data_IF_109760051326
#
_entry.id   IF_109760051326
#
_cell.length_a   1.000
_cell.length_b   1.000
_cell.length_c   1.000
_cell.angle_alpha   90.00
_cell.angle_beta   90.00
_cell.angle_gamma   90.00
#
_symmetry.space_group_name_H-M   'P 1'
#
loop_
_entity.id
_entity.type
_entity.pdbx_description
1 polymer ?
#
# COMPACT_ATOMS: atom_id res chain seq x y z
N UNK A 1 0.95 -39.85 -36.95
CA UNK A 1 1.58 -38.77 -36.64
C UNK A 1 0.47 -37.80 -36.12
N UNK A 2 -0.71 -37.60 -36.16
CA UNK A 2 -1.43 -36.80 -35.02
C UNK A 2 -1.35 -36.98 -33.82
N UNK A 3 -1.76 -38.03 -33.74
CA UNK A 3 -1.63 -38.89 -32.14
C UNK A 3 -0.57 -38.00 -31.24
N UNK A 4 0.81 -38.33 -31.82
CA UNK A 4 1.65 -37.54 -30.79
C UNK A 4 1.88 -35.78 -30.61
N UNK A 5 1.05 -35.01 -32.22
CA UNK A 5 0.98 -33.72 -31.97
C UNK A 5 -0.37 -33.64 -30.81
N UNK A 6 -1.00 -34.68 -30.57
CA UNK A 6 -2.18 -34.61 -29.45
C UNK A 6 -1.88 -34.55 -28.52
N UNK A 7 -1.16 -35.72 -28.07
CA UNK A 7 -0.23 -35.61 -26.95
C UNK A 7 0.59 -34.57 -26.28
N UNK A 8 1.48 -33.93 -27.00
CA UNK A 8 2.28 -32.75 -27.02
C UNK A 8 1.16 -31.73 -26.59
N UNK A 9 0.35 -31.71 -27.17
CA UNK A 9 -0.53 -30.02 -26.92
C UNK A 9 -1.32 -30.38 -25.84
N UNK A 10 -2.15 -31.46 -24.97
CA UNK A 10 -2.96 -31.96 -24.24
C UNK A 10 -1.64 -31.67 -23.13
N UNK A 11 -0.30 -32.33 -23.17
CA UNK A 11 0.87 -32.39 -21.81
C UNK A 11 1.09 -30.85 -22.19
N UNK A 12 1.14 -30.23 -22.85
CA UNK A 12 1.28 -28.73 -22.57
C UNK A 12 0.34 -28.25 -21.46
N UNK A 13 -1.32 -28.20 -22.14
CA UNK A 13 -1.92 -27.31 -21.69
C UNK A 13 -2.43 -27.86 -20.44
N UNK A 14 -2.12 -29.32 -19.68
CA UNK A 14 -2.31 -29.51 -18.45
C UNK A 14 -1.02 -29.05 -17.56
N UNK A 15 0.34 -28.29 -17.83
CA UNK A 15 0.78 -27.82 -17.10
C UNK A 15 0.49 -26.76 -17.23
N UNK A 16 0.33 -25.55 -18.07
CA UNK A 16 -0.22 -24.50 -18.33
C UNK A 16 -1.54 -24.65 -16.85
N UNK A 17 -2.72 -25.52 -17.23
CA UNK A 17 -3.42 -25.78 -16.15
C UNK A 17 -2.95 -25.43 -14.98
N UNK A 18 -1.71 -26.42 -14.22
CA UNK A 18 -1.31 -25.92 -12.86
C UNK A 18 -0.17 -25.21 -12.48
N UNK A 19 0.17 -24.38 -13.62
CA UNK A 19 0.70 -22.94 -13.43
C UNK A 19 -0.17 -21.91 -13.50
N UNK A 20 -1.08 -22.01 -13.95
CA UNK A 20 -1.89 -20.75 -14.22
C UNK A 20 -3.31 -20.91 -13.48
N UNK A 21 -3.47 -22.08 -12.85
CA UNK A 21 -5.22 -22.51 -12.11
C UNK A 21 -4.70 -21.15 -11.04
N UNK A 22 -6.08 -20.33 -10.77
CA UNK A 22 -6.86 -19.82 -9.94
C UNK A 22 -6.65 -20.41 -9.20
N UNK A 23 -5.98 -20.29 -7.98
CA UNK A 23 -5.90 -20.94 -6.63
C UNK A 23 -7.02 -19.92 -6.11
N UNK A 24 -8.44 -20.70 -6.27
CA UNK A 24 -9.13 -20.36 -4.64
C UNK A 24 -8.87 -20.65 -3.77
N UNK A 25 -7.99 -19.83 -3.05
CA UNK A 25 -7.05 -19.77 -2.20
C UNK A 25 -7.34 -20.69 -0.83
N UNK A 26 -6.61 -21.60 -0.59
CA UNK A 26 -5.91 -21.92 0.63
C UNK A 26 -4.46 -22.65 0.55
N UNK A 27 -3.68 -21.92 1.41
CA UNK A 27 -2.52 -22.85 1.82
C UNK A 27 -1.22 -22.74 1.87
N UNK A 28 -0.46 -22.05 1.82
CA UNK A 28 0.70 -22.40 1.58
C UNK A 28 2.11 -20.85 1.14
N UNK A 29 2.57 -20.75 2.52
CA UNK A 29 3.57 -19.61 2.56
C UNK A 29 4.75 -20.22 1.78
N UNK A 30 5.57 -19.34 0.63
CA UNK A 30 6.49 -19.68 0.66
C UNK A 30 7.09 -18.28 -0.01
N UNK A 31 7.75 -17.95 1.21
CA UNK A 31 8.92 -16.55 1.35
C UNK A 31 9.69 -16.45 0.33
N UNK A 32 9.25 -15.35 -0.60
CA UNK A 32 10.25 -14.65 -1.93
C UNK A 32 10.10 -13.24 -2.05
N UNK A 33 10.85 -12.37 -1.46
CA UNK A 33 10.82 -11.40 -1.88
C UNK A 33 10.72 -10.85 -3.19
N UNK A 34 9.55 -10.29 -4.16
CA UNK A 34 9.43 -9.56 -4.57
C UNK A 34 8.36 -8.58 -4.41
N UNK A 35 8.68 -7.29 -4.14
CA UNK A 35 8.02 -6.35 -3.88
C UNK A 35 7.22 -6.11 -5.98
N UNK A 36 6.02 -7.05 -5.47
CA UNK A 36 5.15 -7.05 -6.68
C UNK A 36 4.37 -6.29 -6.09
N UNK A 37 4.26 -5.02 -6.65
CA UNK A 37 3.54 -3.65 -6.89
C UNK A 37 1.92 -4.90 -7.63
N UNK A 38 1.34 -5.43 -6.99
CA UNK A 38 0.05 -5.85 -7.16
C UNK A 38 -0.71 -4.81 -7.43
N UNK A 39 -1.55 -4.80 -8.32
CA UNK A 39 -2.63 -3.36 -8.58
C UNK A 39 -3.80 -3.59 -7.49
N UNK A 40 -4.05 -5.22 -6.61
CA UNK A 40 -5.09 -5.12 -5.66
C UNK A 40 -4.68 -4.86 -4.01
N UNK A 41 -3.81 -3.93 -4.18
CA UNK A 41 -3.63 -3.66 -2.88
C UNK A 41 -4.84 -2.39 -2.51
N UNK A 42 -5.06 -1.55 -2.98
CA UNK A 42 -6.50 -0.67 -2.63
C UNK A 42 -7.19 -1.38 -1.77
N UNK A 43 -6.94 -0.99 -0.69
CA UNK A 43 -7.22 -1.44 1.33
C UNK A 43 -6.65 -2.21 2.08
N UNK A 44 -5.35 -2.40 1.95
CA UNK A 44 -4.19 -2.97 2.28
C UNK A 44 -4.19 -2.02 3.14
N UNK A 45 -3.97 -2.21 4.90
CA UNK A 45 -3.54 -1.79 6.23
C UNK A 45 -1.87 -1.82 5.87
N UNK A 46 -1.14 -0.70 5.82
CA UNK A 46 0.15 -0.26 5.60
C UNK A 46 0.65 0.68 6.42
N UNK A 47 1.88 0.18 6.79
CA UNK A 47 2.75 0.94 8.18
C UNK A 47 3.98 1.44 7.76
N UNK A 48 3.90 2.57 7.61
CA UNK A 48 5.26 3.24 7.07
C UNK A 48 6.10 4.28 8.18
N UNK A 49 7.43 4.19 8.25
CA UNK A 49 8.26 4.78 9.05
C UNK A 49 9.12 5.49 8.41
N UNK A 50 9.25 6.68 8.30
CA UNK A 50 9.85 7.78 8.27
C UNK A 50 10.25 9.43 8.38
N UNK A 51 11.33 10.42 7.50
CA UNK A 51 11.09 11.19 8.46
C UNK A 51 10.56 12.47 7.33
N UNK A 52 9.64 13.57 7.86
CA UNK A 52 8.87 14.45 7.60
C UNK A 52 9.96 15.22 6.61
N UNK A 53 9.53 15.22 5.29
CA UNK A 53 10.30 16.20 4.26
C UNK A 53 9.14 17.30 4.31
N UNK A 54 8.34 17.20 4.15
CA UNK A 54 7.16 18.16 3.49
C UNK A 54 5.78 17.94 4.50
N UNK A 55 5.06 19.11 4.93
CA UNK A 55 3.69 18.83 5.79
C UNK A 55 2.91 19.83 4.93
N UNK A 56 2.22 19.91 4.75
CA UNK A 56 1.02 20.84 3.75
C UNK A 56 -0.52 20.51 4.29
N UNK A 57 -1.26 21.54 4.67
CA UNK A 57 -2.23 21.69 4.64
C UNK A 57 -3.03 21.75 3.52
N UNK A 58 -4.45 21.08 3.74
CA UNK A 58 -5.29 21.69 2.46
C UNK A 58 -6.32 22.41 2.23
N UNK A 59 -6.51 23.58 1.58
CA UNK A 59 -6.73 24.51 1.36
C UNK A 59 -8.35 24.56 2.21
N UNK A 60 -8.94 23.41 1.55
CA UNK A 60 -10.28 23.15 1.58
C UNK A 60 -10.73 22.00 2.68
N UNK A 61 -11.66 21.67 3.50
CA UNK A 61 -11.78 20.39 4.27
C UNK A 61 -10.74 19.86 6.04
N UNK A 62 -10.03 20.97 6.16
CA UNK A 62 -9.16 20.48 7.05
C UNK A 62 -8.28 19.48 6.96
N UNK A 63 -7.38 18.70 6.11
CA UNK A 63 -6.78 17.95 6.17
C UNK A 63 -5.50 17.84 6.26
N UNK A 64 -4.58 17.04 6.78
CA UNK A 64 -3.27 17.01 6.72
C UNK A 64 -3.13 16.14 5.42
N UNK A 65 -1.53 16.32 4.13
CA UNK A 65 -1.06 15.99 3.76
C UNK A 65 0.26 15.80 4.09
N UNK A 66 0.83 14.79 4.51
CA UNK A 66 2.60 14.47 4.62
C UNK A 66 3.31 14.07 4.36
N UNK A 67 4.57 13.85 3.50
CA UNK A 67 5.18 13.40 2.24
C UNK A 67 6.28 13.23 3.21
N UNK A 68 6.84 11.80 3.65
CA UNK A 68 8.24 11.28 4.16
C UNK A 68 9.10 10.94 3.67
N UNK A 69 10.06 10.31 3.91
CA UNK A 69 11.62 10.39 2.62
C UNK A 69 11.79 8.92 2.35
N UNK A 70 10.87 7.92 3.52
CA UNK A 70 10.65 6.56 2.73
C UNK A 70 9.82 5.60 2.06
N UNK A 71 8.86 6.69 1.42
CA UNK A 71 7.89 6.48 0.20
C UNK A 71 7.85 7.95 -0.17
N UNK A 72 7.77 7.09 -1.89
CA UNK A 72 7.17 8.20 -2.68
C UNK A 72 5.57 8.88 -2.34
N UNK A 73 4.78 7.83 -1.30
CA UNK A 73 3.46 8.39 -1.42
C UNK A 73 2.96 9.10 -0.49
N UNK A 74 1.81 9.87 -0.83
CA UNK A 74 1.27 10.77 0.65
C UNK A 74 0.50 10.17 1.30
N UNK A 75 0.84 10.64 2.56
CA UNK A 75 0.27 10.58 4.12
C UNK A 75 -1.22 11.18 4.29
N UNK A 76 -2.37 11.00 4.02
CA UNK A 76 -3.18 11.53 3.86
C UNK A 76 -4.04 12.07 5.56
N UNK A 77 -4.07 12.52 5.93
CA UNK A 77 -4.81 13.02 7.41
C UNK A 77 -5.70 13.54 7.04
N UNK A 78 -7.26 12.49 7.46
CA UNK A 78 -8.79 13.17 7.42
C UNK A 78 -8.97 14.53 9.16
N UNK A 79 -9.60 15.45 8.83
CA UNK A 79 -9.65 16.12 10.18
C UNK A 79 -10.14 15.31 11.05
N UNK A 80 -11.27 14.55 10.95
CA UNK A 80 -11.74 13.41 11.84
C UNK A 80 -10.58 12.74 12.63
N UNK A 81 -9.91 12.32 11.58
CA UNK A 81 -8.69 11.44 12.24
C UNK A 81 -7.49 12.44 13.44
N UNK A 82 -7.63 13.98 13.22
CA UNK A 82 -7.19 14.63 14.29
C UNK A 82 -5.79 15.72 13.50
N UNK A 83 -6.13 15.73 12.15
CA UNK A 83 -4.89 16.53 11.61
C UNK A 83 -4.86 17.79 11.93
N UNK A 84 -5.43 18.53 12.66
CA UNK A 84 -5.68 19.69 13.35
C UNK A 84 -4.79 19.45 14.81
N UNK A 85 -4.95 19.17 15.26
CA UNK A 85 -3.68 18.46 16.46
C UNK A 85 -2.84 17.69 15.92
N UNK A 86 -2.37 17.02 14.97
CA UNK A 86 -0.96 16.53 14.51
C UNK A 86 -0.33 18.04 13.80
N UNK A 87 -0.97 18.74 12.62
CA UNK A 87 -0.24 19.74 12.85
C UNK A 87 0.79 21.00 13.10
N UNK A 88 -0.01 20.96 14.50
CA UNK A 88 0.36 21.90 16.00
C UNK A 88 2.22 21.09 16.49
N UNK A 89 1.75 19.79 16.30
CA UNK A 89 2.94 18.72 17.15
C UNK A 89 3.94 18.36 15.96
N UNK A 90 3.37 18.15 14.51
CA UNK A 90 4.55 17.48 14.05
C UNK A 90 5.16 18.78 13.11
N UNK A 91 6.44 18.48 12.88
CA UNK A 91 7.41 19.40 12.17
C UNK A 91 7.96 18.68 11.08
N UNK A 92 8.99 19.07 10.29
CA UNK A 92 10.00 19.10 9.16
C UNK A 92 11.48 18.48 10.02
N UNK A 93 12.05 17.33 8.82
CA UNK A 93 12.55 16.91 10.20
C UNK A 93 12.12 15.80 11.56
N UNK A 94 10.50 15.88 11.88
CA UNK A 94 10.48 14.65 12.82
C UNK A 94 10.29 13.25 12.07
N UNK A 95 11.04 12.04 13.08
CA UNK A 95 10.26 10.87 12.21
C UNK A 95 9.09 9.98 13.16
N UNK A 96 8.63 9.63 12.00
CA UNK A 96 7.12 9.28 12.25
C UNK A 96 6.68 8.16 11.95
N UNK A 97 6.35 7.25 12.34
CA UNK A 97 5.55 5.43 11.77
C UNK A 97 4.13 6.09 11.71
N UNK A 98 3.55 6.02 10.43
CA UNK A 98 2.16 5.92 10.12
C UNK A 98 1.39 4.79 9.38
N UNK A 99 0.76 4.63 10.14
CA UNK A 99 -0.69 3.22 10.11
C UNK A 99 -1.55 3.90 9.12
N UNK A 100 -1.88 3.37 7.86
CA UNK A 100 -3.26 3.34 7.49
C UNK A 100 -3.58 2.52 6.21
N UNK A 101 -4.46 2.81 5.19
CA UNK A 101 -4.44 2.32 4.15
C UNK A 101 -4.36 2.61 3.06
N UNK A 102 -3.75 1.92 2.07
CA UNK A 102 -3.29 2.24 0.94
C UNK A 102 -4.73 2.47 -0.38
N UNK A 103 -4.40 3.96 -0.73
CA UNK A 103 -5.59 3.85 -1.43
C UNK A 103 -5.55 4.77 -2.50
N UNK A 104 -5.58 4.80 -4.35
CA UNK A 104 -5.89 5.26 -5.26
C UNK A 104 -6.92 6.60 -4.83
N UNK A 105 -5.99 7.89 -4.81
CA UNK A 105 -6.74 9.07 -5.10
C UNK A 105 -6.69 9.85 -6.33
N UNK A 106 -7.37 10.13 -7.10
CA UNK A 106 -7.28 10.38 -8.75
C UNK A 106 -6.08 10.05 -9.55
N UNK A 107 -5.63 8.49 -9.33
CA UNK A 107 -4.92 7.97 -9.79
C UNK A 107 -3.25 8.35 -9.20
N UNK A 108 -3.31 8.92 -7.96
CA UNK A 108 -2.30 9.11 -7.22
C UNK A 108 -2.50 7.65 -5.61
N UNK A 109 -1.12 7.20 -5.25
CA UNK A 109 -1.43 6.66 -4.39
C UNK A 109 -1.08 7.33 -3.38
N UNK A 110 -1.91 7.29 -2.14
CA UNK A 110 -2.29 7.49 -0.75
C UNK A 110 -2.02 7.02 0.41
N UNK A 111 -1.47 6.92 1.28
CA UNK A 111 -1.95 6.27 2.63
C UNK A 111 -3.14 7.19 3.22
N UNK A 112 -3.78 6.40 3.77
CA UNK A 112 -5.03 7.44 4.62
C UNK A 112 -5.27 7.31 5.73
N UNK A 113 -5.24 7.82 6.14
CA UNK A 113 -4.70 7.36 8.15
C UNK A 113 -6.52 7.77 8.67
N UNK A 114 -7.05 7.01 9.45
CA UNK A 114 -8.37 7.05 10.07
C UNK A 114 -8.05 7.43 11.29
N UNK A 115 -6.83 7.29 12.20
CA UNK A 115 -7.22 7.93 13.85
C UNK A 115 -5.74 8.42 13.82
N UNK A 116 -5.95 9.34 15.20
CA UNK A 116 -5.21 10.12 15.26
C UNK A 116 -3.92 9.17 16.52
N UNK A 117 -3.93 8.11 16.62
CA UNK A 117 -3.44 6.83 17.26
C UNK A 117 -2.65 5.84 16.32
N UNK A 118 -2.91 6.17 15.06
CA UNK A 118 -2.21 5.37 14.06
C UNK A 118 -0.93 5.85 13.88
N UNK A 119 -0.93 7.34 14.24
CA UNK A 119 0.24 7.89 14.19
C UNK A 119 1.11 8.13 15.41
N UNK A 120 2.18 7.69 15.54
CA UNK A 120 3.47 7.95 16.44
C UNK A 120 4.47 8.93 16.01
N UNK A 121 5.10 9.41 16.77
CA UNK A 121 6.34 10.32 16.74
C UNK A 121 7.20 9.43 17.37
N UNK A 122 8.42 9.17 16.28
CA UNK A 122 9.57 8.61 17.22
C UNK A 122 10.89 10.09 17.80
N UNK A 123 10.77 10.26 19.05
CA UNK A 123 11.95 10.72 19.36
C UNK A 123 13.44 10.17 19.57
#
# INVERSE_FOLDING_TARGET
>A
MVFVLLLMALGSLAVAFWAFSPDDGEGGSLSGSVIQERPEDAGRSTSVEGMIVEIKPTKTGGHLLIKIDSTSDRIFISRNAGAEKLSSVLKKGDRITAKGMQRDYQGQKEIEVSRLSDIQILK
#
